data_IF_565135702265
#
_entry.id   IF_565135702265
#
_cell.length_a   1.000
_cell.length_b   1.000
_cell.length_c   1.000
_cell.angle_alpha   90.00
_cell.angle_beta   90.00
_cell.angle_gamma   90.00
#
_symmetry.space_group_name_H-M   'P 1'
#
loop_
_entity.id
_entity.type
_entity.pdbx_description
1 polymer ?
#
# COMPACT_ATOMS: atom_id res chain seq x y z
N UNK A 1 48.91 -49.71 -137.34
CA UNK A 1 49.50 -50.52 -137.24
C UNK A 1 48.66 -51.57 -136.31
N UNK A 2 48.61 -52.75 -136.90
CA UNK A 2 47.45 -53.85 -136.74
C UNK A 2 48.08 -54.85 -135.96
N UNK A 3 49.22 -54.72 -134.98
CA UNK A 3 49.86 -55.24 -134.31
C UNK A 3 50.61 -54.86 -132.93
N UNK A 4 51.67 -55.11 -132.62
CA UNK A 4 52.64 -54.62 -131.35
C UNK A 4 53.27 -53.41 -131.78
N UNK A 5 53.65 -52.30 -131.29
CA UNK A 5 54.39 -51.39 -131.59
C UNK A 5 55.28 -50.77 -130.29
N UNK A 6 56.66 -51.48 -130.50
CA UNK A 6 57.38 -51.10 -129.69
C UNK A 6 58.49 -50.40 -130.02
N UNK A 7 59.00 -48.97 -129.32
CA UNK A 7 59.81 -47.86 -129.31
C UNK A 7 60.72 -47.75 -128.33
N UNK A 8 62.03 -48.01 -128.71
CA UNK A 8 63.03 -48.03 -128.07
C UNK A 8 63.51 -46.55 -127.72
N UNK A 9 62.60 -45.63 -128.28
CA UNK A 9 62.74 -44.38 -127.82
C UNK A 9 61.79 -43.20 -127.78
N UNK A 10 61.74 -41.77 -128.08
CA UNK A 10 61.05 -41.21 -128.10
C UNK A 10 59.80 -41.30 -128.89
N UNK A 11 57.80 -41.44 -128.72
CA UNK A 11 57.26 -40.76 -129.44
C UNK A 11 56.75 -39.49 -129.48
N UNK A 12 57.27 -38.93 -131.15
CA UNK A 12 56.65 -37.45 -130.69
C UNK A 12 55.60 -37.37 -131.78
N UNK A 13 54.31 -37.04 -131.44
CA UNK A 13 53.09 -36.53 -132.54
C UNK A 13 52.78 -34.70 -132.56
N UNK A 14 52.43 -35.02 -133.66
CA UNK A 14 52.58 -33.44 -134.21
C UNK A 14 50.71 -32.79 -134.20
N UNK A 15 50.32 -33.73 -134.05
CA UNK A 15 48.63 -33.65 -133.61
C UNK A 15 48.07 -34.82 -132.56
N UNK A 16 46.60 -34.83 -132.54
CA UNK A 16 46.38 -35.79 -131.50
C UNK A 16 46.81 -36.62 -131.96
N UNK A 17 47.06 -37.63 -130.60
CA UNK A 17 47.55 -39.52 -130.33
C UNK A 17 45.64 -40.04 -129.58
N UNK A 18 45.09 -40.56 -130.41
CA UNK A 18 43.88 -41.22 -130.25
C UNK A 18 44.29 -42.90 -130.55
N UNK A 19 43.65 -43.15 -129.08
CA UNK A 19 43.97 -44.63 -128.90
C UNK A 19 42.70 -45.26 -127.87
N UNK A 20 42.07 -46.21 -129.22
CA UNK A 20 40.74 -46.36 -128.57
C UNK A 20 40.48 -47.80 -127.67
N UNK A 21 41.62 -48.05 -127.56
CA UNK A 21 41.29 -49.12 -126.25
C UNK A 21 42.52 -48.56 -125.09
N UNK A 22 42.17 -49.53 -124.11
CA UNK A 22 43.32 -48.75 -122.82
C UNK A 22 44.91 -48.89 -122.70
N UNK A 23 44.83 -47.79 -122.42
CA UNK A 23 46.77 -47.60 -122.42
C UNK A 23 46.65 -47.50 -120.91
N UNK A 24 47.88 -48.21 -120.83
CA UNK A 24 49.13 -48.12 -119.62
C UNK A 24 50.27 -47.40 -119.80
N UNK A 25 50.79 -46.76 -118.71
CA UNK A 25 51.96 -45.70 -119.24
C UNK A 25 52.53 -45.98 -117.38
N UNK A 26 53.74 -46.66 -117.85
CA UNK A 26 54.56 -46.76 -116.91
C UNK A 26 54.70 -48.57 -116.52
N UNK A 27 55.65 -48.82 -115.54
CA UNK A 27 55.64 -50.61 -115.12
C UNK A 27 55.62 -50.14 -113.49
N UNK A 28 55.63 -49.51 -113.11
CA UNK A 28 55.82 -48.98 -111.04
C UNK A 28 55.82 -47.76 -110.74
N UNK A 29 55.11 -47.93 -110.00
CA UNK A 29 55.19 -46.26 -108.91
C UNK A 29 56.14 -45.55 -108.89
N UNK A 30 57.59 -45.72 -109.45
CA UNK A 30 58.46 -45.21 -110.04
C UNK A 30 58.81 -44.24 -110.78
N UNK A 31 58.19 -44.79 -112.06
CA UNK A 31 58.11 -43.94 -112.94
C UNK A 31 57.10 -42.45 -113.07
N UNK A 32 57.73 -41.28 -113.61
CA UNK A 32 56.80 -40.08 -113.56
C UNK A 32 55.73 -39.62 -114.72
N UNK A 33 54.51 -39.60 -115.09
CA UNK A 33 53.41 -38.91 -115.47
C UNK A 33 54.05 -37.90 -115.77
N UNK A 34 54.20 -36.83 -116.28
CA UNK A 34 54.34 -35.48 -116.61
C UNK A 34 53.30 -35.10 -117.82
N UNK A 35 51.98 -34.01 -117.47
CA UNK A 35 51.25 -33.52 -118.21
C UNK A 35 51.30 -31.98 -118.10
N UNK A 36 52.19 -31.77 -119.00
CA UNK A 36 51.73 -29.97 -119.45
C UNK A 36 50.71 -29.75 -119.64
N UNK A 37 49.67 -30.12 -119.76
CA UNK A 37 48.20 -29.78 -119.97
C UNK A 37 46.83 -29.96 -119.38
N UNK A 38 45.99 -29.76 -119.50
CA UNK A 38 44.46 -30.13 -119.05
C UNK A 38 44.26 -31.84 -118.77
N UNK A 39 43.97 -32.52 -117.63
CA UNK A 39 43.54 -33.44 -117.53
C UNK A 39 42.06 -33.74 -117.38
N UNK A 40 41.38 -34.20 -118.36
CA UNK A 40 39.55 -34.22 -118.05
C UNK A 40 39.58 -35.78 -118.43
N UNK A 41 38.98 -36.36 -117.48
CA UNK A 41 38.78 -37.92 -117.18
C UNK A 41 36.94 -37.62 -117.66
N UNK A 42 36.47 -38.16 -118.15
CA UNK A 42 34.63 -38.41 -118.87
C UNK A 42 34.31 -39.28 -117.24
N UNK A 43 35.09 -40.34 -116.98
CA UNK A 43 34.64 -41.34 -115.93
C UNK A 43 35.32 -40.87 -114.55
N UNK A 44 35.40 -42.12 -113.95
CA UNK A 44 35.88 -42.23 -112.54
C UNK A 44 37.58 -42.28 -112.58
N UNK A 45 38.30 -41.30 -111.97
CA UNK A 45 39.38 -41.63 -111.93
C UNK A 45 39.88 -42.02 -110.32
N UNK A 46 40.39 -43.41 -110.63
CA UNK A 46 41.19 -43.95 -108.87
C UNK A 46 42.37 -43.15 -108.95
N UNK A 47 42.81 -42.94 -107.97
CA UNK A 47 44.36 -42.63 -107.53
C UNK A 47 44.72 -43.27 -106.56
N UNK A 48 45.27 -44.03 -106.35
CA UNK A 48 45.72 -45.16 -104.78
C UNK A 48 47.02 -44.26 -104.36
N UNK A 49 47.81 -43.81 -104.51
CA UNK A 49 48.74 -42.78 -104.15
C UNK A 49 48.41 -41.39 -103.47
N UNK A 50 49.18 -40.46 -103.05
CA UNK A 50 49.11 -39.22 -102.29
C UNK A 50 48.50 -38.47 -103.73
N UNK A 51 47.22 -37.31 -103.48
CA UNK A 51 46.95 -36.65 -104.03
C UNK A 51 47.63 -35.02 -103.68
N UNK A 52 48.30 -34.21 -103.90
CA UNK A 52 48.81 -32.87 -103.44
C UNK A 52 48.28 -31.96 -105.15
N UNK A 53 47.34 -31.23 -104.38
CA UNK A 53 46.48 -29.84 -104.82
C UNK A 53 47.36 -28.96 -104.82
N UNK A 54 47.90 -27.85 -105.26
CA UNK A 54 48.54 -26.74 -104.85
C UNK A 54 47.56 -25.34 -104.88
N UNK A 55 46.27 -25.78 -105.23
CA UNK A 55 45.56 -24.70 -105.57
C UNK A 55 44.02 -25.00 -105.22
N UNK A 56 43.22 -25.14 -106.07
CA UNK A 56 41.25 -25.51 -105.25
C UNK A 56 41.27 -26.53 -105.90
N UNK A 57 40.48 -27.47 -104.88
CA UNK A 57 39.44 -28.42 -104.80
C UNK A 57 38.48 -28.04 -104.69
N UNK A 58 37.46 -28.57 -105.96
CA UNK A 58 36.40 -28.02 -105.83
C UNK A 58 35.48 -29.79 -106.04
N UNK A 59 34.60 -29.83 -105.30
CA UNK A 59 33.91 -31.10 -105.70
C UNK A 59 32.68 -30.93 -105.75
N UNK A 60 31.73 -31.16 -106.58
CA UNK A 60 30.56 -30.90 -107.03
C UNK A 60 29.16 -31.56 -106.01
N UNK A 61 29.61 -32.46 -105.38
CA UNK A 61 28.99 -33.72 -105.01
C UNK A 61 29.20 -33.69 -103.32
N UNK A 62 29.55 -35.43 -103.11
CA UNK A 62 30.31 -35.73 -101.82
C UNK A 62 31.68 -35.59 -101.74
N UNK A 63 32.14 -35.14 -100.70
CA UNK A 63 33.70 -35.55 -100.85
C UNK A 63 33.38 -36.34 -98.99
N UNK A 64 33.90 -37.72 -99.07
CA UNK A 64 34.14 -38.83 -97.80
C UNK A 64 35.80 -38.60 -98.04
N UNK A 65 35.57 -38.29 -96.52
CA UNK A 65 37.06 -38.30 -96.05
C UNK A 65 37.43 -39.48 -95.14
N UNK A 66 38.02 -40.60 -94.63
CA UNK A 66 38.34 -41.73 -94.39
C UNK A 66 39.13 -41.53 -92.96
N UNK A 67 40.16 -40.60 -93.35
CA UNK A 67 41.13 -40.23 -92.30
C UNK A 67 41.12 -38.58 -91.29
N UNK A 68 41.96 -38.60 -90.84
CA UNK A 68 42.07 -37.00 -90.46
C UNK A 68 42.18 -35.84 -91.29
N UNK A 69 41.52 -34.70 -90.86
CA UNK A 69 41.17 -33.27 -91.71
C UNK A 69 41.76 -32.57 -90.80
N UNK A 70 42.96 -31.79 -90.80
CA UNK A 70 43.32 -30.46 -90.75
C UNK A 70 42.74 -29.60 -92.22
N UNK A 71 42.38 -28.35 -91.04
CA UNK A 71 41.82 -26.87 -92.46
C UNK A 71 41.99 -26.19 -91.68
N UNK A 72 42.79 -25.13 -92.58
CA UNK A 72 43.38 -24.23 -92.23
C UNK A 72 45.43 -24.53 -91.97
N UNK A 73 45.94 -23.19 -91.40
CA UNK A 73 47.12 -23.17 -90.99
C UNK A 73 47.24 -22.21 -89.80
N UNK A 74 46.18 -21.23 -89.67
CA UNK A 74 46.14 -20.55 -88.44
C UNK A 74 44.62 -19.83 -87.98
N UNK A 75 44.47 -19.36 -86.88
CA UNK A 75 43.23 -18.90 -86.73
C UNK A 75 42.58 -17.59 -87.44
N UNK A 76 43.01 -17.51 -88.79
CA UNK A 76 42.21 -16.47 -89.66
C UNK A 76 41.85 -17.26 -90.74
N UNK A 77 42.01 -18.64 -90.70
CA UNK A 77 41.21 -19.14 -91.84
C UNK A 77 40.17 -19.35 -91.87
N UNK A 78 39.35 -19.22 -92.46
CA UNK A 78 37.65 -19.35 -92.83
C UNK A 78 36.66 -20.81 -93.17
N UNK A 79 36.35 -21.48 -92.11
CA UNK A 79 35.53 -23.03 -92.78
C UNK A 79 34.12 -22.01 -92.36
N UNK A 80 33.18 -22.03 -93.43
CA UNK A 80 32.29 -21.91 -93.74
C UNK A 80 30.98 -23.47 -94.27
N UNK A 81 29.95 -23.75 -92.81
CA UNK A 81 29.29 -24.49 -93.17
C UNK A 81 28.03 -23.96 -93.47
N UNK A 82 27.28 -24.18 -94.55
CA UNK A 82 25.96 -23.65 -94.77
C UNK A 82 24.78 -24.70 -94.66
N UNK A 83 25.30 -25.97 -93.98
CA UNK A 83 24.13 -27.01 -93.79
C UNK A 83 24.85 -27.40 -92.03
N UNK A 84 23.97 -28.23 -91.70
CA UNK A 84 23.77 -28.77 -90.30
C UNK A 84 25.47 -29.64 -90.47
N UNK A 85 25.93 -28.91 -88.83
CA UNK A 85 27.11 -29.93 -88.32
C UNK A 85 26.87 -30.74 -87.49
N UNK A 86 27.42 -32.03 -87.38
CA UNK A 86 27.51 -33.03 -86.33
C UNK A 86 28.57 -33.05 -86.20
N UNK A 87 29.14 -33.19 -84.67
CA UNK A 87 30.40 -33.95 -83.87
C UNK A 87 29.51 -35.35 -83.24
N UNK A 88 30.26 -36.44 -83.68
CA UNK A 88 30.00 -37.67 -82.93
C UNK A 88 30.47 -37.64 -81.96
N UNK A 89 31.56 -37.12 -81.44
CA UNK A 89 32.83 -37.52 -80.57
C UNK A 89 33.04 -35.92 -79.82
N UNK A 90 33.78 -35.60 -78.84
CA UNK A 90 34.09 -34.42 -78.33
C UNK A 90 34.54 -33.07 -79.31
N UNK A 91 33.73 -32.18 -78.98
CA UNK A 91 34.58 -30.87 -79.39
C UNK A 91 35.10 -30.08 -78.67
N UNK A 92 36.42 -29.31 -78.84
CA UNK A 92 37.14 -28.85 -78.10
C UNK A 92 37.32 -27.66 -79.08
N UNK A 93 36.66 -26.50 -78.61
CA UNK A 93 37.11 -25.15 -79.01
C UNK A 93 38.02 -24.27 -78.11
N UNK A 94 39.30 -23.75 -78.48
CA UNK A 94 40.13 -23.11 -77.30
C UNK A 94 40.30 -21.59 -77.92
N UNK A 95 39.36 -21.19 -78.85
CA UNK A 95 39.05 -19.67 -78.89
C UNK A 95 37.71 -19.30 -78.57
N UNK A 96 37.40 -18.01 -78.90
CA UNK A 96 35.57 -18.13 -78.52
C UNK A 96 34.77 -18.91 -79.22
N UNK A 97 33.70 -19.41 -78.34
CA UNK A 97 31.98 -19.70 -79.00
C UNK A 97 31.12 -19.02 -78.91
N UNK A 98 30.19 -18.56 -80.08
CA UNK A 98 29.24 -18.00 -80.22
C UNK A 98 28.34 -18.87 -81.02
N UNK A 99 26.89 -18.33 -80.04
CA UNK A 99 26.21 -19.26 -80.80
C UNK A 99 25.35 -18.27 -80.91
N UNK A 100 24.63 -18.24 -82.44
CA UNK A 100 23.40 -17.04 -83.09
C UNK A 100 22.07 -17.35 -82.66
N UNK A 101 21.79 -18.45 -82.04
CA UNK A 101 20.60 -19.00 -81.75
C UNK A 101 20.28 -19.88 -80.13
N UNK A 102 19.13 -20.61 -80.21
CA UNK A 102 19.62 -21.58 -78.62
C UNK A 102 20.68 -21.99 -78.81
N UNK A 103 20.99 -22.37 -77.00
CA UNK A 103 22.06 -23.56 -77.12
C UNK A 103 21.24 -24.55 -76.02
N UNK A 104 20.86 -25.55 -76.37
CA UNK A 104 20.65 -26.70 -75.65
C UNK A 104 22.14 -27.74 -75.21
N UNK A 105 21.89 -27.62 -74.15
CA UNK A 105 23.28 -28.56 -73.45
C UNK A 105 22.42 -29.72 -72.62
N UNK A 106 22.60 -30.59 -72.42
CA UNK A 106 22.33 -32.21 -71.93
C UNK A 106 23.16 -32.89 -71.21
N UNK A 107 23.07 -32.91 -70.17
CA UNK A 107 24.30 -33.32 -69.20
C UNK A 107 24.67 -31.93 -68.24
N UNK A 108 25.40 -32.27 -67.13
CA UNK A 108 26.72 -31.03 -66.63
C UNK A 108 27.01 -30.33 -67.26
N UNK A 109 27.24 -29.06 -66.98
CA UNK A 109 27.83 -27.73 -67.28
C UNK A 109 28.42 -27.18 -66.48
N UNK A 110 29.81 -27.11 -66.57
CA UNK A 110 31.13 -26.23 -66.19
C UNK A 110 30.88 -25.07 -66.18
N UNK A 111 30.56 -23.93 -65.82
CA UNK A 111 30.55 -22.79 -66.54
C UNK A 111 31.53 -21.60 -65.96
N UNK A 112 32.78 -21.22 -66.10
CA UNK A 112 33.91 -20.63 -65.65
C UNK A 112 35.04 -21.39 -64.81
N UNK A 113 35.80 -21.29 -63.87
CA UNK A 113 36.73 -21.99 -63.13
C UNK A 113 37.34 -21.03 -62.43
N UNK A 114 36.37 -20.43 -62.02
CA UNK A 114 36.60 -20.02 -60.46
C UNK A 114 35.61 -18.91 -60.07
N UNK A 115 35.67 -18.18 -58.80
CA UNK A 115 34.76 -16.56 -58.58
C UNK A 115 35.05 -15.49 -59.12
N UNK A 116 35.74 -15.49 -60.24
CA UNK A 116 36.47 -14.32 -60.88
C UNK A 116 35.47 -13.84 -62.35
N UNK A 117 35.01 -15.67 -63.02
CA UNK A 117 34.31 -15.44 -64.46
C UNK A 117 32.69 -15.06 -63.98
N UNK A 118 32.21 -14.23 -64.74
CA UNK A 118 30.70 -13.08 -64.62
C UNK A 118 29.82 -14.50 -65.71
N UNK A 119 28.68 -14.45 -65.00
CA UNK A 119 27.69 -15.05 -66.40
C UNK A 119 26.54 -14.05 -66.34
N UNK A 120 26.11 -13.23 -67.44
CA UNK A 120 24.97 -12.84 -67.61
C UNK A 120 23.95 -13.44 -68.04
N UNK A 121 23.12 -13.08 -67.49
CA UNK A 121 22.03 -13.60 -67.70
C UNK A 121 20.53 -12.63 -68.15
N UNK A 122 20.27 -12.56 -69.62
CA UNK A 122 19.40 -11.16 -69.59
C UNK A 122 18.11 -11.75 -69.90
N UNK A 123 17.50 -13.00 -69.53
CA UNK A 123 16.29 -13.73 -68.61
C UNK A 123 15.54 -14.15 -68.15
N UNK A 124 14.97 -15.37 -68.35
CA UNK A 124 14.27 -15.67 -66.64
C UNK A 124 14.87 -16.87 -66.63
N UNK A 125 15.81 -17.16 -65.53
CA UNK A 125 16.29 -18.58 -64.99
C UNK A 125 15.60 -19.08 -64.10
N UNK A 126 15.13 -20.16 -64.44
CA UNK A 126 14.59 -21.51 -63.18
C UNK A 126 16.06 -22.44 -63.07
N UNK A 127 15.81 -22.87 -61.99
CA UNK A 127 16.93 -24.06 -61.73
C UNK A 127 15.44 -24.87 -60.57
N UNK A 128 15.54 -25.83 -61.22
CA UNK A 128 14.36 -27.31 -61.24
C UNK A 128 14.83 -27.56 -59.73
N UNK A 129 16.17 -28.00 -59.27
CA UNK A 129 16.42 -28.87 -58.48
C UNK A 129 17.39 -27.71 -57.49
N UNK A 130 18.41 -28.28 -56.79
CA UNK A 130 18.58 -27.55 -55.60
C UNK A 130 19.20 -25.81 -56.07
N UNK A 131 19.44 -24.80 -55.44
CA UNK A 131 20.87 -23.91 -55.53
C UNK A 131 21.65 -23.69 -54.54
N UNK A 132 22.82 -23.72 -55.03
CA UNK A 132 23.46 -23.75 -53.88
C UNK A 132 24.13 -22.55 -54.49
N UNK A 133 24.39 -21.16 -53.30
CA UNK A 133 25.24 -20.31 -53.89
C UNK A 133 26.37 -19.55 -52.69
N UNK A 134 27.69 -19.31 -53.22
CA UNK A 134 28.52 -19.44 -52.16
C UNK A 134 29.01 -18.36 -52.76
N UNK A 135 29.19 -17.23 -50.81
CA UNK A 135 29.22 -16.01 -50.87
C UNK A 135 28.41 -15.06 -50.84
N UNK A 136 28.16 -13.75 -51.02
CA UNK A 136 27.04 -12.87 -51.31
C UNK A 136 26.03 -13.54 -52.13
N UNK A 137 24.64 -12.86 -52.11
CA UNK A 137 23.48 -12.95 -52.80
C UNK A 137 22.87 -11.34 -52.82
N UNK A 138 22.79 -10.95 -53.86
CA UNK A 138 22.20 -9.59 -53.87
C UNK A 138 20.63 -9.46 -54.81
N UNK A 139 19.65 -9.76 -54.29
CA UNK A 139 18.66 -9.75 -54.85
C UNK A 139 18.17 -8.05 -54.49
N UNK A 140 17.35 -7.75 -56.00
CA UNK A 140 17.17 -5.79 -56.08
C UNK A 140 15.63 -5.68 -56.31
N UNK A 141 15.08 -6.97 -55.91
CA UNK A 141 13.40 -7.17 -56.06
C UNK A 141 13.11 -8.16 -55.41
N UNK A 142 11.72 -8.44 -54.84
CA UNK A 142 11.45 -9.39 -53.85
C UNK A 142 11.85 -10.60 -54.05
N UNK A 143 12.03 -11.04 -53.04
CA UNK A 143 12.25 -12.58 -52.79
C UNK A 143 10.83 -13.25 -52.06
N UNK A 144 10.56 -14.37 -52.56
CA UNK A 144 9.12 -15.01 -52.26
C UNK A 144 10.21 -16.60 -51.49
N UNK A 145 9.94 -17.33 -50.63
CA UNK A 145 9.94 -18.27 -49.83
C UNK A 145 8.82 -18.95 -49.41
N UNK A 146 8.20 -20.23 -50.25
CA UNK A 146 7.13 -20.77 -49.99
C UNK A 146 7.03 -21.74 -48.92
N UNK A 147 8.04 -21.90 -48.44
CA UNK A 147 8.14 -22.30 -46.99
C UNK A 147 9.46 -22.00 -45.77
N UNK A 148 10.49 -22.49 -45.64
CA UNK A 148 10.97 -22.17 -44.47
C UNK A 148 11.98 -21.28 -44.79
N UNK A 149 12.29 -20.33 -44.48
CA UNK A 149 13.94 -19.70 -44.74
C UNK A 149 14.53 -19.65 -43.45
N UNK A 150 16.01 -20.29 -43.41
CA UNK A 150 16.71 -20.10 -42.52
C UNK A 150 17.90 -19.52 -42.68
N UNK A 151 17.97 -18.54 -41.34
CA UNK A 151 19.09 -17.50 -41.01
C UNK A 151 19.93 -17.78 -40.07
N UNK A 152 21.24 -18.20 -40.55
CA UNK A 152 21.99 -18.96 -39.37
C UNK A 152 22.92 -17.41 -38.54
N UNK A 153 22.68 -16.83 -39.05
CA UNK A 153 23.76 -14.94 -39.11
C UNK A 153 22.35 -14.23 -38.47
N UNK A 154 22.59 -12.88 -38.19
CA UNK A 154 21.94 -12.03 -38.42
C UNK A 154 20.80 -11.55 -39.37
N UNK A 155 19.67 -11.27 -38.67
CA UNK A 155 18.54 -10.73 -39.80
C UNK A 155 18.52 -8.97 -39.64
N UNK A 156 18.91 -8.15 -40.31
CA UNK A 156 18.87 -6.70 -40.39
C UNK A 156 17.83 -6.56 -41.59
N UNK A 157 16.79 -6.01 -41.58
CA UNK A 157 15.84 -5.29 -42.18
C UNK A 157 15.62 -3.46 -41.85
N UNK A 158 15.55 -3.13 -43.40
CA UNK A 158 15.64 -1.55 -42.94
C UNK A 158 14.33 -0.85 -42.86
N UNK A 159 13.36 -1.66 -43.04
CA UNK A 159 12.14 -1.20 -43.11
C UNK A 159 11.36 -2.02 -42.13
N UNK A 160 9.87 -2.19 -42.12
CA UNK A 160 9.12 -2.86 -41.50
C UNK A 160 9.08 -4.26 -41.68
N UNK A 161 9.50 -5.08 -40.15
CA UNK A 161 9.17 -6.57 -40.69
C UNK A 161 7.62 -6.76 -39.98
N UNK A 162 6.92 -7.48 -40.77
CA UNK A 162 6.08 -8.35 -40.33
C UNK A 162 5.88 -10.02 -40.26
N UNK A 163 5.71 -10.02 -38.72
CA UNK A 163 6.03 -11.72 -38.76
C UNK A 163 4.56 -11.81 -38.52
N UNK A 164 4.35 -13.09 -39.47
CA UNK A 164 2.55 -13.48 -39.14
C UNK A 164 1.27 -12.52 -39.81
N UNK A 165 0.72 -12.93 -40.44
CA UNK A 165 -0.28 -12.18 -41.20
C UNK A 165 -2.30 -12.84 -40.27
N UNK A 166 -1.76 -13.00 -38.52
CA UNK A 166 -3.05 -12.72 -38.18
C UNK A 166 -2.47 -13.79 -36.53
N UNK A 167 -3.47 -13.73 -36.16
CA UNK A 167 -3.38 -14.36 -34.37
C UNK A 167 -3.49 -15.52 -34.64
N UNK A 168 -3.52 -16.35 -35.62
CA UNK A 168 -3.56 -17.95 -35.75
C UNK A 168 -2.24 -18.50 -35.71
N UNK A 169 -1.14 -17.74 -35.82
CA UNK A 169 0.24 -17.74 -36.08
C UNK A 169 1.08 -17.61 -34.79
N UNK A 170 1.70 -18.39 -34.35
CA UNK A 170 2.50 -18.03 -33.37
C UNK A 170 4.16 -17.47 -33.83
N UNK A 171 4.98 -16.29 -33.04
CA UNK A 171 6.25 -15.96 -33.21
C UNK A 171 6.53 -16.27 -31.82
N UNK A 172 7.76 -17.45 -31.96
CA UNK A 172 8.52 -17.92 -30.68
C UNK A 172 9.98 -16.77 -30.53
N UNK A 173 10.30 -16.63 -29.52
CA UNK A 173 11.69 -16.27 -29.04
C UNK A 173 12.18 -16.61 -27.94
N UNK A 174 13.01 -17.83 -28.08
CA UNK A 174 13.69 -18.43 -27.37
C UNK A 174 15.04 -17.92 -26.91
N UNK A 175 15.07 -16.64 -26.81
CA UNK A 175 16.12 -15.85 -26.59
C UNK A 175 16.04 -14.43 -25.97
N UNK A 176 16.58 -13.73 -25.55
CA UNK A 176 16.21 -11.97 -25.16
C UNK A 176 15.56 -11.79 -25.82
N UNK A 177 14.74 -10.79 -25.60
CA UNK A 177 14.05 -9.92 -26.56
C UNK A 177 14.45 -8.60 -25.68
N UNK A 178 15.37 -7.40 -26.98
CA UNK A 178 15.26 -6.09 -26.59
C UNK A 178 14.56 -5.24 -27.06
N UNK A 179 13.61 -3.99 -27.10
CA UNK A 179 13.00 -3.20 -28.20
C UNK A 179 13.46 -1.83 -27.21
N UNK A 180 13.94 -1.15 -28.55
CA UNK A 180 15.14 -0.10 -27.80
C UNK A 180 13.71 1.78 -28.15
N UNK A 181 12.51 1.47 -28.66
CA UNK A 181 11.46 2.06 -29.25
C UNK A 181 10.35 1.61 -28.41
N UNK A 182 9.07 2.33 -28.91
CA UNK A 182 8.05 2.17 -28.14
C UNK A 182 7.39 0.61 -28.76
N UNK A 183 6.71 -0.26 -28.10
CA UNK A 183 5.87 -1.15 -27.98
C UNK A 183 4.75 -1.28 -27.69
N UNK A 184 3.76 -1.73 -28.74
CA UNK A 184 2.04 -1.83 -28.60
C UNK A 184 1.60 -3.12 -28.48
N UNK A 185 1.31 -3.80 -27.82
CA UNK A 185 0.54 -4.74 -27.44
C UNK A 185 -0.98 -4.59 -27.62
N UNK A 186 -1.41 -5.49 -28.52
CA UNK A 186 -3.12 -5.63 -28.40
C UNK A 186 -3.53 -6.94 -27.87
N UNK A 187 -4.37 -6.88 -27.16
CA UNK A 187 -5.06 -8.54 -26.83
C UNK A 187 -4.03 -8.35 -24.86
N UNK A 188 -4.27 -9.63 -24.48
CA UNK A 188 -3.88 -10.33 -23.50
C UNK A 188 -2.39 -10.28 -23.32
N UNK A 189 -1.46 -9.87 -22.05
CA UNK A 189 0.07 -9.62 -21.95
C UNK A 189 0.28 -10.33 -20.59
N UNK A 190 0.78 -11.78 -20.77
CA UNK A 190 0.71 -12.67 -19.81
C UNK A 190 2.51 -12.56 -19.16
N UNK A 191 3.37 -11.62 -18.35
CA UNK A 191 4.39 -11.96 -17.90
C UNK A 191 5.32 -12.64 -16.86
N UNK A 192 5.50 -14.02 -17.41
CA UNK A 192 5.64 -15.11 -16.88
C UNK A 192 5.36 -16.16 -17.33
N UNK A 193 5.17 -17.08 -16.13
CA UNK A 193 4.73 -18.75 -16.87
C UNK A 193 3.02 -19.01 -16.14
N UNK A 194 2.20 -18.96 -16.93
CA UNK A 194 0.73 -19.03 -16.37
C UNK A 194 0.36 -20.24 -15.48
N UNK A 195 1.17 -21.22 -15.57
CA UNK A 195 1.30 -22.74 -15.33
C UNK A 195 1.79 -22.48 -14.03
N UNK A 196 2.47 -21.90 -12.91
CA UNK A 196 3.54 -22.17 -12.08
C UNK A 196 3.12 -20.72 -11.11
N UNK A 197 3.15 -21.06 -10.13
CA UNK A 197 2.46 -19.90 -9.45
C UNK A 197 3.50 -18.87 -8.77
N UNK A 198 4.41 -18.29 -9.89
CA UNK A 198 5.25 -17.40 -9.33
C UNK A 198 6.27 -17.31 -9.10
N UNK A 199 7.50 -18.43 -9.22
CA UNK A 199 8.74 -18.61 -9.14
C UNK A 199 9.45 -17.59 -9.69
N UNK A 200 10.07 -16.76 -9.04
CA UNK A 200 11.38 -15.15 -9.73
C UNK A 200 10.90 -14.84 -10.85
N UNK A 201 9.72 -14.45 -11.58
CA UNK A 201 8.97 -13.86 -12.49
C UNK A 201 9.22 -12.63 -11.64
N UNK A 202 9.86 -11.27 -12.52
CA UNK A 202 9.49 -9.88 -12.02
C UNK A 202 9.80 -8.86 -13.41
N UNK A 203 7.85 -8.18 -12.84
CA UNK A 203 8.19 -6.89 -14.26
C UNK A 203 8.72 -5.34 -13.56
N UNK A 204 9.60 -5.15 -14.00
CA UNK A 204 10.48 -3.65 -13.51
C UNK A 204 9.71 -2.58 -14.47
N UNK A 205 9.22 -1.83 -14.03
CA UNK A 205 9.19 -0.06 -14.57
C UNK A 205 9.76 0.92 -14.38
N UNK A 206 10.77 1.74 -14.84
CA UNK A 206 11.36 2.29 -14.66
C UNK A 206 10.29 3.84 -15.73
N UNK A 207 9.37 4.41 -14.99
CA UNK A 207 8.40 4.95 -15.06
C UNK A 207 7.12 4.98 -14.60
N UNK A 208 6.17 5.38 -15.22
CA UNK A 208 5.03 5.23 -14.81
C UNK A 208 3.94 4.23 -15.18
N UNK A 209 3.34 3.81 -14.27
CA UNK A 209 2.50 2.38 -14.53
C UNK A 209 0.82 3.53 -14.90
N UNK A 210 0.29 3.25 -15.99
CA UNK A 210 -1.12 3.89 -16.11
C UNK A 210 -2.07 2.75 -16.58
N UNK A 211 -3.04 2.24 -15.37
CA UNK A 211 -4.30 1.55 -15.87
C UNK A 211 -5.54 2.14 -15.76
N UNK A 212 -5.83 2.00 -17.41
CA UNK A 212 -7.31 2.52 -17.09
C UNK A 212 -8.85 1.57 -15.73
N UNK A 213 -8.10 0.84 -16.09
CA UNK A 213 -9.43 -0.21 -15.32
C UNK A 213 -8.38 -1.09 -13.88
N UNK A 214 -9.31 -1.68 -13.33
CA UNK A 214 -8.56 -1.91 -12.01
C UNK A 214 -7.28 -2.70 -11.79
N UNK A 215 -6.46 -2.91 -10.83
CA UNK A 215 -5.40 -3.73 -10.57
C UNK A 215 -5.58 -4.59 -9.44
N UNK A 216 -5.71 -5.77 -10.20
CA UNK A 216 -5.58 -6.69 -9.46
C UNK A 216 -4.36 -7.59 -8.85
N UNK A 217 -4.41 -7.12 -7.74
CA UNK A 217 -3.36 -8.23 -6.30
C UNK A 217 -3.48 -9.12 -5.86
N UNK A 218 -3.09 -10.85 -6.23
CA UNK A 218 -3.57 -12.04 -5.63
C UNK A 218 -2.90 -12.40 -4.49
N UNK A 219 -1.73 -11.81 -4.05
CA UNK A 219 -1.10 -12.12 -3.04
C UNK A 219 -0.98 -10.86 -2.29
N UNK A 220 0.62 -10.24 -1.97
CA UNK A 220 0.91 -9.19 -1.26
C UNK A 220 0.85 -8.23 -2.52
N UNK A 221 0.53 -6.76 -1.75
CA UNK A 221 1.03 -5.52 -2.19
C UNK A 221 1.55 -4.55 -1.59
N UNK A 222 3.08 -4.75 -1.61
CA UNK A 222 3.79 -3.58 -1.20
C UNK A 222 4.19 -2.17 -1.92
N UNK A 223 3.92 -0.91 -1.37
CA UNK A 223 4.20 0.09 -1.82
C UNK A 223 4.98 0.32 -0.69
N UNK A 224 6.48 1.10 -1.29
CA UNK A 224 7.00 1.73 -0.64
C UNK A 224 7.31 3.31 -0.91
N UNK A 225 7.79 4.38 0.19
CA UNK A 225 7.44 5.26 -0.38
C UNK A 225 6.34 6.39 -0.10
N UNK A 226 5.75 7.16 -0.28
CA UNK A 226 5.00 8.14 -0.14
C UNK A 226 3.79 8.03 -1.28
N UNK A 227 2.57 7.32 -0.73
CA UNK A 227 1.92 7.01 -1.82
C UNK A 227 0.01 7.68 -1.37
N UNK A 228 -0.05 8.35 -2.55
CA UNK A 228 -1.33 8.92 -2.39
C UNK A 228 -2.73 7.79 -3.39
N UNK A 229 -3.29 7.13 -2.27
CA UNK A 229 -4.36 6.41 -2.79
C UNK A 229 -5.83 7.38 -3.34
N UNK A 230 -6.39 7.39 -4.22
CA UNK A 230 -7.51 8.17 -4.79
C UNK A 230 -7.33 9.64 -5.35
N UNK A 231 -7.69 10.53 -5.89
CA UNK A 231 -8.12 11.46 -6.57
C UNK A 231 -8.44 12.88 -5.99
N UNK A 232 -9.70 12.68 -5.00
CA UNK A 232 -10.39 13.49 -4.38
C UNK A 232 -11.14 12.88 -3.09
N UNK A 233 -11.60 14.04 -2.28
CA UNK A 233 -12.14 13.41 -0.98
C UNK A 233 -13.24 12.69 -1.08
N UNK A 234 -14.04 12.69 -2.35
CA UNK A 234 -15.07 11.49 -3.05
C UNK A 234 -14.88 10.03 -2.99
N UNK A 235 -13.30 9.28 -3.39
CA UNK A 235 -12.96 8.50 -3.42
C UNK A 235 -12.56 7.24 -2.17
N UNK A 236 -13.95 6.42 -2.18
CA UNK A 236 -13.39 5.67 -1.15
C UNK A 236 -12.38 4.44 -0.71
N UNK A 237 -12.16 4.98 0.06
CA UNK A 237 -10.45 3.68 0.29
C UNK A 237 -11.65 2.30 1.22
N UNK A 238 -12.07 1.11 0.75
CA UNK A 238 -12.81 0.26 0.91
C UNK A 238 -11.41 -1.24 1.56
N UNK A 239 -11.30 -1.15 2.72
CA UNK A 239 -10.38 -1.77 3.52
C UNK A 239 -11.56 -2.64 4.08
N UNK A 240 -11.33 -4.15 3.17
CA UNK A 240 -12.29 -5.45 3.79
C UNK A 240 -11.21 -6.17 4.86
N UNK A 241 -9.61 -6.46 4.91
CA UNK A 241 -8.97 -6.48 5.97
C UNK A 241 -9.12 -5.70 6.65
N UNK A 242 -8.54 -6.53 8.06
CA UNK A 242 -8.23 -5.62 9.58
C UNK A 242 -6.77 -5.08 8.98
N UNK A 243 -6.90 -3.73 8.89
CA UNK A 243 -5.82 -2.77 8.98
C UNK A 243 -5.00 -2.72 9.80
N UNK A 244 -3.61 -2.65 9.87
CA UNK A 244 -2.17 -2.35 10.41
C UNK A 244 -1.70 -1.08 10.33
N UNK A 245 -1.74 -0.26 11.42
CA UNK A 245 -0.76 1.21 11.05
C UNK A 245 0.57 0.89 11.86
N UNK A 246 1.74 0.39 11.45
CA UNK A 246 2.89 0.31 12.37
C UNK A 246 3.42 1.88 12.75
N UNK A 247 3.27 3.22 12.28
CA UNK A 247 3.32 4.50 12.43
C UNK A 247 2.30 5.05 12.62
N UNK A 248 2.10 6.48 12.91
CA UNK A 248 1.22 7.48 13.60
C UNK A 248 0.15 7.17 12.27
N UNK A 249 -1.04 6.65 12.45
CA UNK A 249 -2.09 7.35 11.46
C UNK A 249 -3.10 9.06 12.06
N UNK A 250 -2.57 9.70 11.09
CA UNK A 250 -3.44 11.19 11.10
C UNK A 250 -4.65 11.34 10.19
N UNK A 251 -5.90 11.50 10.49
CA UNK A 251 -7.12 11.99 9.88
C UNK A 251 -7.35 13.22 9.80
N UNK A 252 -7.43 14.19 8.57
CA UNK A 252 -7.71 15.36 8.94
C UNK A 252 -9.46 15.84 8.55
N UNK A 253 -10.27 14.92 8.96
CA UNK A 253 -11.57 15.23 9.02
C UNK A 253 -12.28 14.17 10.04
N UNK A 254 -13.70 14.08 10.09
CA UNK A 254 -14.41 13.06 11.06
C UNK A 254 -13.71 11.72 11.14
N UNK A 255 -13.48 10.66 12.11
CA UNK A 255 -13.72 9.02 11.95
C UNK A 255 -14.57 9.03 13.06
N UNK A 256 -15.52 8.54 11.78
CA UNK A 256 -16.48 7.62 12.54
C UNK A 256 -16.10 5.88 12.33
N UNK A 257 -16.54 5.15 13.82
CA UNK A 257 -16.18 3.99 14.84
C UNK A 257 -17.99 3.56 14.84
N UNK A 258 -18.63 2.51 14.16
CA UNK A 258 -19.32 1.93 13.83
C UNK A 258 -19.89 1.26 15.28
N UNK A 259 -18.85 0.23 15.73
CA UNK A 259 -18.81 -0.41 16.42
C UNK A 259 -17.94 0.01 18.06
N UNK A 260 -16.83 -0.52 18.41
CA UNK A 260 -15.81 -0.24 19.21
C UNK A 260 -14.82 0.70 19.28
N UNK A 261 -14.16 1.23 19.54
CA UNK A 261 -13.44 2.30 19.82
C UNK A 261 -12.40 2.01 21.02
N UNK A 262 -11.11 1.05 20.39
CA UNK A 262 -10.34 0.61 21.77
C UNK A 262 -9.25 1.56 21.47
N UNK A 263 -8.61 2.37 22.83
CA UNK A 263 -7.29 3.29 23.02
C UNK A 263 -6.53 2.28 23.82
N UNK A 264 -5.73 1.95 23.28
CA UNK A 264 -4.48 0.90 24.33
C UNK A 264 -3.71 2.28 25.47
N UNK A 265 -3.33 3.88 24.52
CA UNK A 265 -2.45 4.29 25.59
C UNK A 265 -4.00 5.66 25.85
N UNK A 266 -3.24 6.83 26.19
CA UNK A 266 -3.98 7.91 26.25
C UNK A 266 -4.64 8.28 25.33
N UNK A 267 -6.26 8.70 25.58
CA UNK A 267 -7.05 9.22 24.62
C UNK A 267 -6.97 11.13 25.34
N UNK A 268 -6.86 11.61 24.25
CA UNK A 268 -6.74 13.28 24.51
C UNK A 268 -7.01 13.75 23.82
N UNK A 269 -8.18 14.45 23.85
CA UNK A 269 -9.09 16.06 22.83
C UNK A 269 -8.86 17.17 23.09
N UNK A 270 -7.86 18.05 21.78
CA UNK A 270 -7.58 19.33 22.16
C UNK A 270 -9.57 20.20 21.93
N UNK A 271 -10.37 19.29 21.60
CA UNK A 271 -11.64 19.87 20.87
C UNK A 271 -11.90 20.26 22.34
N UNK A 272 -13.18 21.43 22.20
CA UNK A 272 -14.08 21.85 23.10
C UNK A 272 -15.10 21.04 23.55
N UNK A 273 -15.46 20.13 23.37
CA UNK A 273 -16.77 19.35 23.76
C UNK A 273 -16.02 17.92 23.52
N UNK A 274 -16.61 16.97 24.31
CA UNK A 274 -16.68 15.66 24.64
C UNK A 274 -17.94 14.88 24.95
N UNK A 275 -18.66 14.45 24.00
CA UNK A 275 -20.50 14.39 24.01
C UNK A 275 -20.52 12.26 23.93
N UNK A 276 -20.80 12.37 24.96
CA UNK A 276 -20.40 10.52 25.23
C UNK A 276 -22.27 10.08 25.56
N UNK A 277 -22.92 10.09 24.13
CA UNK A 277 -23.80 9.77 23.09
C UNK A 277 -25.02 11.11 23.31
N UNK A 278 -26.28 10.48 22.97
CA UNK A 278 -27.08 11.50 22.81
C UNK A 278 -27.57 12.48 23.69
N UNK A 279 -27.43 13.47 23.96
CA UNK A 279 -27.74 14.39 25.02
C UNK A 279 -29.69 14.31 24.98
N UNK A 280 -30.30 14.20 24.07
CA UNK A 280 -31.79 14.62 23.69
C UNK A 280 -32.78 13.51 24.59
N UNK A 281 -31.81 12.61 24.53
CA UNK A 281 -32.56 10.91 25.10
C UNK A 281 -32.91 10.91 26.49
N UNK A 282 -32.07 11.48 27.42
CA UNK A 282 -32.72 11.78 29.01
C UNK A 282 -32.21 10.48 29.58
N UNK A 283 -32.36 10.36 30.93
CA UNK A 283 -31.20 9.29 31.62
C UNK A 283 -32.27 8.40 31.61
N UNK A 284 -32.83 7.61 30.77
CA UNK A 284 -33.56 6.54 30.38
C UNK A 284 -32.45 5.09 30.11
N UNK A 285 -31.47 5.57 29.31
CA UNK A 285 -30.46 4.23 29.45
C UNK A 285 -29.08 4.89 29.43
N UNK A 286 -28.54 5.87 30.74
CA UNK A 286 -27.36 6.29 30.67
C UNK A 286 -26.29 5.58 30.08
N UNK A 287 -25.64 6.37 29.70
CA UNK A 287 -23.94 5.57 29.43
C UNK A 287 -23.49 5.88 30.42
N UNK A 288 -22.49 4.41 30.74
CA UNK A 288 -21.98 4.22 31.83
C UNK A 288 -20.08 5.17 31.87
N UNK A 289 -19.93 5.84 32.53
CA UNK A 289 -18.46 6.19 32.09
C UNK A 289 -17.80 5.83 33.63
N UNK A 290 -17.24 4.81 33.63
CA UNK A 290 -16.58 4.17 34.54
C UNK A 290 -14.93 4.68 34.58
N UNK A 291 -14.58 5.43 35.42
CA UNK A 291 -13.04 5.67 35.52
C UNK A 291 -12.35 5.38 36.55
N UNK A 292 -11.88 4.56 36.68
CA UNK A 292 -10.38 3.91 37.40
C UNK A 292 -9.44 5.00 37.82
N UNK A 293 -9.56 5.93 38.18
CA UNK A 293 -8.29 6.86 38.75
C UNK A 293 -8.60 8.08 39.14
N UNK A 294 -7.86 8.83 39.37
CA UNK A 294 -7.86 10.61 39.30
C UNK A 294 -8.80 11.09 38.83
N UNK A 295 -10.06 11.83 39.03
CA UNK A 295 -10.59 13.10 37.88
C UNK A 295 -10.15 14.19 38.30
N UNK A 296 -9.51 14.96 37.38
CA UNK A 296 -9.68 16.62 37.68
C UNK A 296 -10.82 17.27 36.61
N UNK A 297 -11.34 18.48 37.54
CA UNK A 297 -11.73 18.88 36.36
C UNK A 297 -11.73 20.69 36.66
N UNK A 298 -11.14 21.43 36.43
CA UNK A 298 -10.41 22.87 35.79
C UNK A 298 -11.43 23.17 36.36
N UNK A 299 -12.69 23.62 35.95
CA UNK A 299 -13.53 24.74 35.80
C UNK A 299 -14.86 23.65 36.30
N UNK A 300 -15.82 23.95 35.91
CA UNK A 300 -17.32 23.38 37.08
C UNK A 300 -17.83 22.34 36.35
N UNK A 301 -18.13 21.28 37.23
CA UNK A 301 -18.80 20.18 37.55
C UNK A 301 -20.57 19.96 37.22
N UNK A 302 -21.09 20.11 36.17
CA UNK A 302 -22.67 20.11 36.39
C UNK A 302 -23.17 18.67 36.14
N UNK A 303 -23.94 18.54 37.19
CA UNK A 303 -24.67 17.37 37.76
C UNK A 303 -26.14 17.46 37.37
N UNK A 304 -27.02 16.81 36.49
CA UNK A 304 -28.08 17.20 36.52
C UNK A 304 -29.02 16.09 37.24
N UNK A 305 -28.35 14.83 37.66
CA UNK A 305 -29.17 13.98 38.28
C UNK A 305 -28.07 14.08 39.23
N UNK A 306 -28.57 12.95 40.15
CA UNK A 306 -27.88 12.44 41.48
C UNK A 306 -26.14 12.13 41.83
N UNK A 307 -25.50 12.78 42.40
CA UNK A 307 -24.42 11.94 43.14
C UNK A 307 -24.53 11.49 44.52
N UNK A 308 -23.50 10.06 43.65
CA UNK A 308 -23.64 8.82 45.11
C UNK A 308 -22.21 8.99 45.25
N UNK A 309 -21.87 8.99 46.59
CA UNK A 309 -20.51 8.57 47.04
C UNK A 309 -20.47 7.37 48.26
N UNK A 310 -19.45 6.58 47.69
CA UNK A 310 -19.41 5.11 48.60
C UNK A 310 -18.30 5.49 49.94
N UNK A 311 -17.70 6.15 49.10
CA UNK A 311 -16.21 6.69 50.20
C UNK A 311 -16.14 7.99 50.92
N UNK A 312 -14.93 8.56 51.76
CA UNK A 312 -15.29 9.24 51.87
C UNK A 312 -15.93 10.80 50.84
N UNK A 313 -16.58 11.28 50.92
CA UNK A 313 -16.31 12.96 50.38
C UNK A 313 -15.65 13.92 51.22
N UNK A 314 -14.69 14.77 50.31
CA UNK A 314 -14.31 16.04 51.03
C UNK A 314 -14.17 17.44 49.83
N UNK A 315 -15.31 18.29 50.47
CA UNK A 315 -15.60 19.17 49.81
C UNK A 315 -14.78 20.36 50.39
N UNK A 316 -13.67 21.47 49.60
CA UNK A 316 -12.70 22.58 49.94
C UNK A 316 -13.31 23.67 49.22
N UNK A 317 -13.42 24.79 49.92
CA UNK A 317 -14.01 25.78 49.19
C UNK A 317 -14.20 26.78 50.35
N UNK A 318 -13.67 28.10 49.98
CA UNK A 318 -14.83 29.04 50.93
C UNK A 318 -16.56 29.18 51.33
N UNK A 319 -16.89 29.26 50.08
CA UNK A 319 -18.51 28.84 50.18
C UNK A 319 -18.92 27.15 49.81
N UNK A 320 -19.73 26.53 50.54
CA UNK A 320 -20.16 25.67 50.21
C UNK A 320 -22.00 26.12 50.17
N UNK A 321 -22.66 25.31 49.46
CA UNK A 321 -23.95 26.17 49.21
C UNK A 321 -24.77 24.88 49.74
N UNK A 322 -25.59 23.64 50.03
CA UNK A 322 -26.43 22.67 49.73
C UNK A 322 -27.65 23.58 49.51
N UNK A 323 -28.02 23.48 48.30
CA UNK A 323 -29.54 23.57 48.10
C UNK A 323 -29.65 24.86 47.86
N UNK A 324 -31.23 25.47 47.53
CA UNK A 324 -32.09 26.51 47.21
C UNK A 324 -32.11 27.28 48.35
N UNK A 325 -32.39 27.20 49.35
CA UNK A 325 -32.41 28.08 50.72
C UNK A 325 -33.08 27.32 51.86
N UNK A 326 -33.24 27.95 52.50
CA UNK A 326 -33.66 27.68 54.10
C UNK A 326 -35.37 26.97 53.89
N UNK A 327 -35.57 25.71 53.79
CA UNK A 327 -36.96 25.05 53.97
C UNK A 327 -37.00 24.51 52.43
N UNK A 328 -36.57 24.06 51.51
CA UNK A 328 -36.29 22.99 50.17
C UNK A 328 -35.19 22.35 50.35
N UNK A 329 -34.47 21.99 51.42
CA UNK A 329 -33.09 21.11 51.42
C UNK A 329 -33.01 20.96 53.29
N UNK A 330 -32.87 19.27 52.78
CA UNK A 330 -32.79 18.75 54.06
C UNK A 330 -31.18 18.58 54.47
N UNK A 331 -29.91 18.60 55.67
CA UNK A 331 -29.00 17.55 55.46
C UNK A 331 -29.04 16.52 56.25
N UNK A 332 -28.90 15.79 56.29
CA UNK A 332 -28.89 14.41 57.06
C UNK A 332 -27.47 14.07 57.33
N UNK A 333 -27.12 14.07 58.53
CA UNK A 333 -25.34 14.29 59.11
C UNK A 333 -25.99 12.90 59.97
N UNK A 334 -25.59 11.59 59.72
CA UNK A 334 -25.57 10.62 60.12
C UNK A 334 -23.78 10.05 61.03
N UNK A 335 -23.59 10.73 62.05
CA UNK A 335 -22.27 10.81 62.80
C UNK A 335 -22.13 12.03 64.05
N UNK A 336 -20.92 11.72 64.21
CA UNK A 336 -20.22 13.00 65.05
C UNK A 336 -20.04 14.13 63.78
N UNK A 337 -20.44 15.53 63.86
CA UNK A 337 -20.04 16.88 63.06
C UNK A 337 -18.75 17.23 64.27
N UNK A 338 -17.93 17.68 63.78
CA UNK A 338 -16.97 18.78 64.23
C UNK A 338 -17.05 20.24 63.19
N UNK A 339 -16.55 21.12 63.95
CA UNK A 339 -16.33 22.04 63.32
C UNK A 339 -15.18 23.39 63.90
N UNK A 340 -14.31 22.78 63.13
CA UNK A 340 -12.84 23.81 63.58
C UNK A 340 -12.81 25.19 63.32
N UNK A 341 -13.46 26.05 63.14
CA UNK A 341 -13.80 26.86 63.43
C UNK A 341 -15.61 27.56 63.89
N UNK A 342 -16.05 29.12 64.08
CA UNK A 342 -17.03 29.13 63.81
C UNK A 342 -18.30 28.28 62.98
N UNK A 343 -19.04 27.58 64.07
CA UNK A 343 -20.19 26.87 63.68
C UNK A 343 -21.26 27.95 63.91
N UNK A 344 -21.92 29.07 62.24
CA UNK A 344 -22.91 30.02 62.54
C UNK A 344 -24.72 28.95 61.99
N UNK A 345 -24.98 28.73 63.13
CA UNK A 345 -26.82 28.24 62.25
C UNK A 345 -27.85 29.47 62.06
N UNK A 346 -27.81 29.89 60.77
CA UNK A 346 -28.35 31.11 60.37
C UNK A 346 -29.63 30.18 59.71
N UNK A 347 -31.39 30.49 60.20
CA UNK A 347 -32.40 29.96 59.35
C UNK A 347 -33.35 30.57 60.30
N UNK A 348 -34.31 31.45 59.71
CA UNK A 348 -35.91 31.94 59.87
C UNK A 348 -36.39 30.80 59.24
N UNK A 349 -36.88 29.61 59.59
CA UNK A 349 -38.47 29.32 59.09
C UNK A 349 -38.74 27.66 59.87
N UNK A 350 -38.39 27.40 61.25
CA UNK A 350 -38.92 26.37 62.07
C UNK A 350 -38.91 26.76 63.37
N UNK A 351 -40.05 26.63 63.93
CA UNK A 351 -39.87 27.02 65.76
C UNK A 351 -38.92 27.23 66.67
N UNK A 352 -37.38 25.83 65.98
CA UNK A 352 -36.22 25.92 66.66
C UNK A 352 -35.06 25.80 66.00
N UNK A 353 -34.59 27.15 66.36
CA UNK A 353 -33.07 27.58 65.58
C UNK A 353 -31.90 26.06 65.33
N UNK A 354 -31.98 25.33 66.96
CA UNK A 354 -31.03 24.84 67.38
C UNK A 354 -31.66 23.94 68.05
N UNK A 355 -32.15 22.39 68.42
CA UNK A 355 -32.39 21.62 69.05
C UNK A 355 -31.40 20.59 69.53
N UNK A 356 -31.10 20.16 70.98
CA UNK A 356 -30.15 19.49 71.30
C UNK A 356 -31.25 18.72 71.97
N UNK A 357 -31.21 17.34 71.51
CA UNK A 357 -32.30 16.46 72.04
C UNK A 357 -32.13 15.35 73.55
N UNK A 358 -30.64 15.78 73.51
CA UNK A 358 -30.00 15.19 74.62
C UNK A 358 -29.12 16.28 75.42
N UNK A 359 -27.71 16.20 75.59
CA UNK A 359 -26.88 17.35 76.79
C UNK A 359 -26.17 18.21 75.54
N UNK A 360 -26.25 19.67 76.48
CA UNK A 360 -25.69 20.47 75.53
C UNK A 360 -24.50 21.02 76.74
N UNK A 361 -23.54 20.74 76.35
CA UNK A 361 -22.16 21.11 76.97
C UNK A 361 -21.13 22.38 76.27
N UNK A 362 -21.19 23.13 76.89
CA UNK A 362 -20.55 24.36 76.77
C UNK A 362 -19.54 25.04 77.50
N UNK A 363 -18.31 24.66 76.86
CA UNK A 363 -17.19 25.00 78.15
C UNK A 363 -16.51 26.54 77.75
N UNK A 364 -17.18 27.29 77.14
CA UNK A 364 -17.03 28.93 77.17
C UNK A 364 -18.06 29.94 77.31
N UNK A 365 -18.49 30.85 77.51
CA UNK A 365 -19.23 31.88 77.81
C UNK A 365 -20.36 31.60 76.88
N UNK A 366 -21.64 31.21 77.92
CA UNK A 366 -22.99 30.79 76.74
C UNK A 366 -23.37 32.38 76.72
N UNK A 367 -23.73 33.37 75.69
CA UNK A 367 -24.40 34.61 75.54
C UNK A 367 -25.49 34.14 74.95
N UNK A 368 -27.51 34.15 75.80
CA UNK A 368 -28.44 34.48 75.12
C UNK A 368 -29.06 35.71 75.35
N UNK A 369 -29.24 35.89 74.00
CA UNK A 369 -29.85 37.62 74.10
C UNK A 369 -31.04 37.11 73.69
N UNK A 370 -31.79 36.18 74.20
CA UNK A 370 -33.36 35.99 74.16
C UNK A 370 -33.56 35.86 75.28
N UNK A 371 -34.43 34.48 76.06
CA UNK A 371 -34.61 33.70 76.88
C UNK A 371 -34.75 32.69 77.16
N UNK A 372 -33.82 32.45 78.18
CA UNK A 372 -33.60 31.01 78.64
C UNK A 372 -34.35 30.78 79.47
N UNK A 373 -35.02 29.70 79.03
CA UNK A 373 -36.47 28.81 79.90
C UNK A 373 -35.92 27.15 80.35
N UNK A 374 -35.40 27.18 81.52
CA UNK A 374 -35.31 26.08 81.98
C UNK A 374 -36.35 25.30 82.83
N UNK A 375 -36.49 24.31 82.31
CA UNK A 375 -37.95 23.45 82.78
C UNK A 375 -37.36 22.86 83.93
N UNK A 376 -36.58 22.29 84.47
CA UNK A 376 -36.82 21.97 85.34
C UNK A 376 -35.40 22.88 86.05
N UNK A 377 -34.62 21.85 86.79
CA UNK A 377 -33.43 22.66 88.04
C UNK A 377 -32.27 23.21 86.71
N UNK A 378 -32.00 24.51 87.67
CA UNK A 378 -30.68 25.43 86.99
C UNK A 378 -29.96 25.67 88.47
N UNK A 379 -28.48 24.81 88.51
CA UNK A 379 -27.66 24.67 89.20
C UNK A 379 -26.35 25.90 88.48
N UNK A 380 -25.85 26.69 89.37
CA UNK A 380 -24.76 27.36 89.59
C UNK A 380 -23.57 27.32 90.42
N UNK A 381 -22.42 26.76 89.87
CA UNK A 381 -21.71 26.11 91.06
C UNK A 381 -20.44 27.51 91.52
N UNK A 382 -20.98 28.34 91.10
CA UNK A 382 -20.22 30.25 91.35
C UNK A 382 -21.60 31.17 91.22
N UNK A 383 -21.37 32.05 91.68
CA UNK A 383 -22.33 33.54 91.50
C UNK A 383 -23.21 33.53 90.51
N UNK A 384 -24.90 33.74 90.61
CA UNK A 384 -25.74 34.14 89.51
C UNK A 384 -25.74 35.50 89.73
N UNK A 385 -25.51 36.57 89.00
CA UNK A 385 -25.64 37.81 89.23
C UNK A 385 -27.04 38.11 88.48
N UNK A 386 -27.84 38.73 89.11
CA UNK A 386 -29.48 38.90 88.41
C UNK A 386 -29.21 40.67 88.63
N UNK A 387 -29.24 41.25 87.05
CA UNK A 387 -29.05 42.59 87.00
C UNK A 387 -30.78 43.26 87.52
N UNK A 388 -31.73 42.79 87.30
CA UNK A 388 -33.12 43.18 87.56
C UNK A 388 -33.68 42.49 88.15
N UNK A 389 -35.64 42.09 88.12
CA UNK A 389 -36.36 41.47 89.36
C UNK A 389 -35.92 39.88 89.08
N UNK A 390 -35.81 39.32 90.60
CA UNK A 390 -35.30 37.70 90.62
C UNK A 390 -36.48 37.68 91.78
N UNK A 391 -37.68 36.64 90.56
CA UNK A 391 -39.06 36.18 91.42
C UNK A 391 -38.55 35.01 91.93
N UNK A 392 -37.94 34.42 93.17
CA UNK A 392 -37.64 33.42 93.61
C UNK A 392 -39.02 32.90 94.28
N UNK A 393 -39.93 31.86 93.60
CA UNK A 393 -41.25 31.76 94.50
C UNK A 393 -42.45 32.28 94.38
N UNK A 394 -43.47 32.10 94.08
CA UNK A 394 -44.82 31.83 94.00
C UNK A 394 -45.20 32.45 95.36
N UNK A 395 -46.14 33.12 95.81
CA UNK A 395 -46.46 33.17 96.97
C UNK A 395 -47.85 32.62 97.26
N UNK A 396 -48.27 32.35 98.36
CA UNK A 396 -49.47 30.95 98.41
C UNK A 396 -50.96 31.94 99.04
N UNK A 397 -51.63 31.82 98.71
CA UNK A 397 -52.73 32.55 100.10
C UNK A 397 -53.10 32.42 100.68
N UNK A 398 -53.89 33.28 102.01
CA UNK A 398 -53.40 33.35 103.24
C UNK A 398 -54.81 32.11 104.03
N UNK A 399 -54.36 31.94 105.33
CA UNK A 399 -55.80 32.06 106.37
C UNK A 399 -54.77 32.27 108.21
N UNK A 400 -55.05 32.83 108.62
CA UNK A 400 -55.35 33.29 110.06
C UNK A 400 -55.72 32.03 110.90
N UNK A 401 -54.56 31.53 111.80
CA UNK A 401 -54.94 31.52 113.31
C UNK A 401 -53.48 31.24 113.98
N UNK A 402 -53.97 31.65 115.45
CA UNK A 402 -52.88 31.93 116.38
C UNK A 402 -52.82 30.46 117.31
N UNK A 403 -52.13 30.11 117.58
CA UNK A 403 -51.59 29.83 119.33
C UNK A 403 -50.07 29.53 119.48
N UNK A 404 -49.21 30.54 120.52
CA UNK A 404 -49.14 29.92 121.47
C UNK A 404 -47.66 29.12 121.57
N UNK A 405 -46.37 30.17 121.64
CA UNK A 405 -45.14 29.60 122.05
C UNK A 405 -45.17 28.85 123.09
N UNK A 406 -44.79 27.83 123.83
CA UNK A 406 -44.56 26.60 124.86
C UNK A 406 -42.41 27.12 124.81
N UNK A 407 -41.97 27.33 125.39
CA UNK A 407 -40.51 27.43 125.74
C UNK A 407 -40.24 26.02 126.57
N UNK A 408 -39.50 24.81 126.32
CA UNK A 408 -39.14 23.56 126.72
C UNK A 408 -37.73 23.67 126.63
N UNK A 409 -36.87 23.48 127.81
CA UNK A 409 -35.63 23.57 128.37
C UNK A 409 -34.63 22.26 127.81
N UNK A 410 -33.46 22.20 127.51
CA UNK A 410 -32.40 21.70 126.59
C UNK A 410 -32.34 20.27 127.49
N UNK A 411 -32.25 19.23 126.86
CA UNK A 411 -31.22 18.00 127.62
C UNK A 411 -30.69 17.23 126.13
N UNK A 412 -29.41 17.08 125.51
CA UNK A 412 -29.04 16.12 124.78
C UNK A 412 -28.37 14.73 125.44
N UNK A 413 -28.62 13.41 124.89
CA UNK A 413 -28.05 13.31 123.90
C UNK A 413 -28.17 12.59 122.49
N UNK A 414 -27.20 12.29 121.47
CA UNK A 414 -27.08 11.76 120.20
C UNK A 414 -27.81 10.53 119.66
N UNK A 415 -27.95 10.59 118.26
CA UNK A 415 -28.12 9.81 117.60
C UNK A 415 -29.07 9.48 116.93
N UNK A 416 -29.89 10.21 116.05
CA UNK A 416 -30.22 9.87 114.33
C UNK A 416 -30.97 8.81 113.68
N UNK A 417 -31.96 8.53 112.97
CA UNK A 417 -32.33 9.50 111.81
C UNK A 417 -33.86 9.81 111.77
N UNK A 418 -34.99 10.59 111.31
CA UNK A 418 -36.03 10.39 110.80
C UNK A 418 -35.98 11.68 110.10
N UNK A 419 -36.69 11.28 109.00
CA UNK A 419 -37.25 12.32 107.95
C UNK A 419 -38.18 13.32 107.89
N UNK A 420 -39.25 13.73 106.74
CA UNK A 420 -38.83 14.29 105.92
C UNK A 420 -39.44 16.08 106.29
N UNK A 421 -38.57 16.79 105.24
CA UNK A 421 -38.92 18.00 105.18
C UNK A 421 -38.50 19.11 104.01
N UNK A 422 -39.60 19.61 103.07
CA UNK A 422 -39.04 20.55 102.45
C UNK A 422 -38.64 21.79 103.06
N UNK A 423 -37.31 21.97 103.26
CA UNK A 423 -36.90 22.49 104.24
C UNK A 423 -35.80 23.80 103.05
N UNK A 424 -35.66 25.06 102.76
CA UNK A 424 -35.17 25.94 101.87
C UNK A 424 -34.03 26.05 103.02
N UNK A 425 -32.78 25.39 102.44
CA UNK A 425 -31.37 25.89 103.22
C UNK A 425 -30.94 27.09 102.93
N UNK A 426 -31.44 27.84 103.72
CA UNK A 426 -30.95 29.34 103.64
C UNK A 426 -29.55 28.98 104.91
N UNK A 427 -28.29 28.78 104.41
CA UNK A 427 -27.14 28.73 105.12
C UNK A 427 -26.51 30.00 105.33
N UNK A 428 -27.04 30.62 106.37
CA UNK A 428 -26.53 31.88 106.90
C UNK A 428 -26.11 31.62 108.42
N UNK A 429 -24.54 32.13 108.28
CA UNK A 429 -23.91 32.23 109.68
C UNK A 429 -24.31 33.44 110.32
N UNK A 430 -24.33 32.85 111.74
CA UNK A 430 -24.87 33.89 113.13
C UNK A 430 -24.29 35.06 113.24
N UNK A 431 -23.75 36.28 112.33
CA UNK A 431 -24.24 37.48 112.91
C UNK A 431 -25.62 37.93 112.10
N UNK A 432 -26.39 39.45 112.68
CA UNK A 432 -27.07 39.66 112.01
C UNK A 432 -28.50 38.61 111.86
N UNK A 433 -29.17 38.48 112.16
CA UNK A 433 -30.55 38.22 112.24
C UNK A 433 -31.34 38.48 113.43
N UNK A 434 -31.66 39.73 113.84
CA UNK A 434 -32.92 40.80 114.57
C UNK A 434 -33.04 41.70 113.94
N UNK A 435 -33.29 42.26 112.91
CA UNK A 435 -33.86 43.81 112.06
C UNK A 435 -34.58 43.44 111.09
N UNK A 436 -35.34 44.13 111.01
CA UNK A 436 -35.98 44.64 109.80
C UNK A 436 -37.65 43.83 110.37
N UNK A 437 -38.53 44.50 110.88
CA UNK A 437 -39.67 45.21 110.81
C UNK A 437 -40.19 45.85 111.79
N UNK A 438 -40.09 47.27 111.72
CA UNK A 438 -41.23 47.96 112.78
C UNK A 438 -40.12 49.13 113.46
N UNK A 439 -39.90 50.12 113.29
CA UNK A 439 -39.60 51.09 114.36
C UNK A 439 -40.54 52.93 113.92
N UNK A 440 -41.30 52.36 114.93
CA UNK A 440 -42.07 53.93 116.14
C UNK A 440 -42.00 53.92 117.17
N UNK A 441 -41.43 54.04 118.25
CA UNK A 441 -41.38 53.59 119.71
C UNK A 441 -41.84 55.27 120.44
N UNK A 442 -43.37 55.05 120.76
CA UNK A 442 -43.99 56.24 121.45
C UNK A 442 -44.79 55.09 123.07
N UNK A 443 -44.30 55.02 124.01
CA UNK A 443 -44.89 54.76 125.10
C UNK A 443 -44.75 53.08 125.67
N UNK A 444 -44.47 52.50 126.52
CA UNK A 444 -44.28 52.95 128.21
C UNK A 444 -43.11 52.32 129.04
N UNK A 445 -43.10 52.85 130.41
CA UNK A 445 -42.25 52.45 131.67
C UNK A 445 -43.42 52.05 132.69
N UNK A 446 -42.57 52.09 133.87
CA UNK A 446 -41.83 50.60 134.21
C UNK A 446 -42.53 50.03 135.85
N UNK A 447 -41.90 49.32 136.56
CA UNK A 447 -41.92 48.84 137.86
C UNK A 447 -40.70 48.25 138.53
N UNK A 448 -40.03 49.21 139.50
CA UNK A 448 -39.02 48.58 139.93
C UNK A 448 -39.14 47.95 141.17
N UNK A 449 -37.76 47.49 141.75
CA UNK A 449 -37.16 46.78 143.07
C UNK A 449 -37.04 45.74 143.46
N UNK A 450 -36.33 45.41 144.69
CA UNK A 450 -34.92 45.83 144.78
C UNK A 450 -34.08 44.67 145.71
N UNK A 451 -32.45 44.85 145.49
CA UNK A 451 -31.27 44.84 146.19
C UNK A 451 -31.05 43.63 147.10
N UNK A 452 -30.44 42.95 147.13
CA UNK A 452 -28.80 43.18 147.77
C UNK A 452 -27.72 42.15 147.71
N UNK A 453 -26.75 42.53 147.05
CA UNK A 453 -25.37 42.02 147.81
C UNK A 453 -24.79 40.77 147.37
N UNK A 454 -23.36 40.40 147.18
CA UNK A 454 -21.94 40.64 147.23
C UNK A 454 -20.76 39.34 146.54
N UNK A 455 -19.89 40.53 146.22
CA UNK A 455 -18.46 39.42 145.99
C UNK A 455 -18.06 38.08 145.47
N UNK A 456 -17.19 38.77 144.17
CA UNK A 456 -15.79 38.49 144.07
C UNK A 456 -15.10 38.17 142.46
N UNK A 457 -14.88 38.95 142.28
CA UNK A 457 -13.31 39.25 141.94
C UNK A 457 -12.50 38.32 140.83
N UNK A 458 -11.91 39.12 139.77
CA UNK A 458 -10.80 38.93 139.02
C UNK A 458 -10.20 37.52 138.34
N UNK A 459 -9.84 38.26 137.18
CA UNK A 459 -9.38 38.92 136.12
C UNK A 459 -9.33 38.74 134.87
#
# INVERSE_FOLDING_TARGET
VDGNLDVGGNITGGKNLNIPGNVILGESCENSLVINAQIRAFCDMDLKGTMNIHTNLYVDKDARILGDVALGTNCENKLDVYSDAWFRCDLRVDGDLTFGGDLVLDGDVNIGSGCSNTINLYGTTTVHCDLRVKGDTFLEQNLYVNSNAAIDGNFFAREDVILGTGCQYTTTINSRLIVECDTFLRGEVIVGDDSLACPGTRLLVNGVVETPCDILGHKDLIIDHDTTLGTDCNDALLVKATPVFECDAEFQKSVNITDELFVGGDFTTDGHLIEIADPTTGCTNPNIINLHGEVHIDCNLFVSGDVFYDGDLSITGPDITFGSGCGLSTIHLQGYTIAHCDMLVKGDTAPFALTVDKNMEVKGNTEIRGTLNVAKDSAHDANLYVHEDTLLNLPVPAYDYWEQCECVDLSFPNTQKRGPDHTTYIHGTQRSLCQVYLNDPRWYKPCEGDRRDSNNASA
#
